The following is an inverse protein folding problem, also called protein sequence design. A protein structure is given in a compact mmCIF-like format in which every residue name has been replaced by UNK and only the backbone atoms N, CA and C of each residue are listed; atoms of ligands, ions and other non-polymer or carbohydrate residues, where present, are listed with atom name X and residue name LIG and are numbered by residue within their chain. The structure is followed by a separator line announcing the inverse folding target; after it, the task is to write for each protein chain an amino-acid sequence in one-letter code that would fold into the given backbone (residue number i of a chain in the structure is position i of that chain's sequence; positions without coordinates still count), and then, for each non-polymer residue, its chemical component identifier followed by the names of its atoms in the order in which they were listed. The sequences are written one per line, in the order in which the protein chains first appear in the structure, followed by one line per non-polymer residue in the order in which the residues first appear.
data_IF_073054982599
#
_entry.id   IF_073054982599
#
_cell.length_a   1.000
_cell.length_b   1.000
_cell.length_c   1.000
_cell.angle_alpha   90.00
_cell.angle_beta   90.00
_cell.angle_gamma   90.00
#
_symmetry.space_group_name_H-M   'P 1'
#
loop_
_entity.id
_entity.type
_entity.pdbx_description
1 polymer ?
#
# COMPACT_ATOMS: atom_id res chain seq x y z
N UNK A 1 6.17 -6.90 3.39
CA UNK A 1 6.80 -7.41 5.00
C UNK A 1 7.74 -8.16 5.37
N UNK A 2 8.84 -7.77 5.55
CA UNK A 2 9.61 -8.75 6.25
C UNK A 2 9.70 -9.56 7.25
N UNK A 3 9.41 -9.08 8.28
CA UNK A 3 8.95 -10.04 9.31
C UNK A 3 7.70 -11.13 9.31
N UNK A 4 6.99 -10.92 7.96
CA UNK A 4 6.61 -12.51 7.87
C UNK A 4 7.27 -13.78 7.06
N UNK A 5 7.41 -14.58 8.13
CA UNK A 5 8.00 -16.39 7.66
C UNK A 5 7.79 -16.42 6.31
N UNK A 6 8.65 -16.50 5.34
CA UNK A 6 8.05 -16.73 4.20
C UNK A 6 7.06 -18.31 3.85
N UNK A 7 7.06 -18.89 4.72
CA UNK A 7 5.91 -20.28 4.71
C UNK A 7 4.74 -19.75 4.86
N UNK A 8 4.66 -18.44 4.88
CA UNK A 8 3.06 -17.95 5.24
C UNK A 8 2.59 -17.35 4.27
N UNK A 9 3.58 -16.14 4.13
CA UNK A 9 3.44 -15.61 2.29
C UNK A 9 3.08 -16.86 1.51
N UNK A 10 3.60 -17.49 1.08
CA UNK A 10 3.42 -19.17 0.07
C UNK A 10 2.10 -19.21 0.28
N UNK A 11 1.50 -19.68 1.42
CA UNK A 11 0.07 -19.99 1.71
C UNK A 11 -1.01 -19.09 1.66
N UNK A 12 -0.27 -18.13 1.21
CA UNK A 12 -1.35 -16.95 0.98
C UNK A 12 -1.43 -16.63 -0.81
N UNK A 13 -0.19 -16.41 -1.00
CA UNK A 13 0.28 -15.71 -2.80
C UNK A 13 -0.70 -16.56 -3.28
N UNK A 14 -1.12 -17.73 -3.48
CA UNK A 14 -2.50 -18.59 -4.41
C UNK A 14 -3.86 -17.65 -4.42
N UNK A 15 -3.86 -17.62 -2.72
CA UNK A 15 -5.39 -16.91 -2.97
C UNK A 15 -5.04 -15.40 -3.16
N UNK A 16 -4.19 -14.49 -3.29
CA UNK A 16 -3.91 -13.70 -3.36
C UNK A 16 -4.02 -13.24 -4.81
N UNK A 17 -2.97 -14.26 -5.50
CA UNK A 17 -3.54 -14.06 -7.06
C UNK A 17 -4.96 -14.28 -7.75
N UNK A 18 -5.36 -14.91 -6.63
CA UNK A 18 -6.82 -15.07 -7.30
C UNK A 18 -7.87 -13.92 -6.84
N UNK A 19 -7.30 -13.64 -6.24
CA UNK A 19 -8.37 -12.14 -6.09
C UNK A 19 -7.82 -10.79 -6.77
N UNK A 20 -6.37 -10.88 -7.16
CA UNK A 20 -6.13 -9.66 -7.81
C UNK A 20 -6.54 -10.01 -9.35
N UNK A 21 -6.71 -11.40 -9.45
CA UNK A 21 -7.41 -12.05 -11.22
C UNK A 21 -9.12 -11.26 -11.33
N UNK A 22 -9.47 -11.68 -10.29
CA UNK A 22 -10.85 -11.38 -9.91
C UNK A 22 -11.07 -9.74 -9.26
N UNK A 23 -10.17 -8.68 -9.14
CA UNK A 23 -10.13 -7.36 -9.25
C UNK A 23 -10.23 -6.54 -10.78
N UNK A 24 -8.71 -7.20 -11.36
CA UNK A 24 -8.71 -7.08 -12.51
C UNK A 24 -10.09 -7.26 -13.74
N UNK A 25 -10.41 -8.21 -13.51
CA UNK A 25 -11.83 -8.66 -14.31
C UNK A 25 -12.97 -7.43 -14.13
N UNK A 26 -13.30 -7.45 -13.12
CA UNK A 26 -14.14 -6.81 -12.49
C UNK A 26 -13.99 -5.30 -12.94
N UNK A 27 -12.37 -4.79 -12.73
CA UNK A 27 -12.45 -3.43 -13.53
C UNK A 27 -12.80 -3.23 -14.58
N UNK A 28 -12.69 -4.24 -15.62
CA UNK A 28 -12.24 -4.42 -17.51
C UNK A 28 -14.08 -4.12 -17.74
N UNK A 29 -14.92 -4.59 -16.40
CA UNK A 29 -16.30 -3.39 -17.35
C UNK A 29 -16.40 -1.65 -17.29
N UNK A 30 -15.21 -1.30 -16.94
CA UNK A 30 -15.13 0.15 -16.50
C UNK A 30 -14.26 0.44 -17.58
N UNK A 31 -14.60 1.72 -17.94
CA UNK A 31 -13.64 2.43 -19.40
C UNK A 31 -12.63 3.42 -19.16
N UNK A 32 -12.61 3.59 -17.31
CA UNK A 32 -11.37 4.19 -16.86
C UNK A 32 -10.04 3.25 -16.44
N UNK A 33 -8.75 3.21 -17.32
CA UNK A 33 -8.07 2.50 -16.30
C UNK A 33 -7.61 2.99 -14.88
N UNK A 34 -8.36 3.79 -13.93
CA UNK A 34 -7.97 3.86 -12.67
C UNK A 34 -9.27 3.12 -11.86
N UNK A 35 -10.10 2.28 -12.59
CA UNK A 35 -11.77 1.95 -11.84
C UNK A 35 -11.04 0.68 -10.91
N UNK A 36 -9.90 -0.10 -11.13
CA UNK A 36 -9.56 -1.10 -9.93
C UNK A 36 -9.32 -0.34 -8.61
N UNK A 37 -9.23 0.68 -8.92
CA UNK A 37 -8.67 1.28 -7.24
C UNK A 37 -10.05 1.75 -6.50
N UNK A 38 -11.04 1.72 -6.94
CA UNK A 38 -12.16 1.60 -6.20
C UNK A 38 -12.67 0.35 -6.17
N UNK A 39 -12.40 -0.76 -6.38
CA UNK A 39 -12.65 -2.43 -6.45
C UNK A 39 -11.68 -2.87 -5.02
N UNK A 40 -10.09 -2.60 -5.29
CA UNK A 40 -9.18 -2.81 -4.65
C UNK A 40 -9.54 -2.29 -3.21
N UNK A 41 -9.71 -0.93 -2.93
CA UNK A 41 -10.02 -0.56 -1.98
C UNK A 41 -11.49 -1.27 -0.94
N UNK A 42 -12.24 -1.38 -1.75
CA UNK A 42 -13.79 -2.26 -1.26
C UNK A 42 -13.06 -3.57 -1.06
N UNK A 43 -12.23 -4.42 -1.33
CA UNK A 43 -11.63 -6.05 -1.28
C UNK A 43 -10.72 -5.80 -0.51
N UNK A 44 -9.93 -4.60 0.15
CA UNK A 44 -9.27 -4.23 1.32
C UNK A 44 -10.21 -4.27 2.70
N UNK A 45 -11.09 -3.16 2.40
CA UNK A 45 -11.70 -3.16 3.63
C UNK A 45 -12.89 -4.64 4.22
N UNK A 46 -13.09 -5.02 2.98
CA UNK A 46 -14.06 -6.05 2.93
C UNK A 46 -13.10 -6.98 3.88
N UNK A 47 -12.11 -7.76 2.87
CA UNK A 47 -11.01 -8.57 3.55
C UNK A 47 -10.89 -8.33 5.39
N UNK A 48 -10.43 -7.24 5.66
CA UNK A 48 -9.45 -6.67 6.78
C UNK A 48 -10.86 -6.92 7.91
N UNK A 49 -12.19 -6.41 7.52
CA UNK A 49 -13.26 -6.67 8.41
C UNK A 49 -13.78 -8.18 8.60
N UNK A 50 -13.60 -9.05 7.88
CA UNK A 50 -13.63 -10.60 7.54
C UNK A 50 -12.99 -11.42 8.42
N UNK A 51 -11.00 -10.90 8.50
CA UNK A 51 -10.19 -11.01 9.06
C UNK A 51 -10.84 -10.82 10.64
N UNK A 52 -11.10 -9.73 10.87
CA UNK A 52 -11.51 -9.49 12.32
C UNK A 52 -12.37 -10.44 13.06
N UNK A 53 -13.76 -10.40 12.47
CA UNK A 53 -14.86 -11.03 12.83
C UNK A 53 -14.59 -12.58 13.05
N UNK A 54 -13.63 -13.17 11.82
CA UNK A 54 -13.15 -14.41 12.01
C UNK A 54 -12.23 -14.81 13.37
N UNK A 55 -11.36 -13.96 13.52
CA UNK A 55 -10.35 -14.28 14.78
C UNK A 55 -10.70 -13.70 15.97
N UNK A 56 -11.74 -12.56 16.36
CA UNK A 56 -11.86 -12.03 17.56
C UNK A 56 -13.26 -11.91 17.82
N UNK A 57 -13.90 -12.61 16.83
CA UNK A 57 -15.58 -12.03 17.05
C UNK A 57 -16.31 -11.24 17.12
N UNK A 58 -15.53 -9.59 17.56
CA UNK A 58 -16.28 -8.54 17.47
C UNK A 58 -15.41 -7.11 17.35
N UNK A 59 -15.51 -6.42 16.42
CA UNK A 59 -15.28 -4.94 16.83
C UNK A 59 -14.84 -4.41 17.83
N UNK A 60 -13.79 -4.04 18.23
CA UNK A 60 -13.47 -2.96 19.56
C UNK A 60 -12.36 -2.08 19.13
N UNK A 61 -12.65 -0.72 19.80
CA UNK A 61 -11.75 0.51 19.21
C UNK A 61 -10.22 0.09 18.99
N UNK A 62 -9.76 -0.18 19.82
CA UNK A 62 -8.22 -0.75 19.50
C UNK A 62 -8.08 -1.42 18.35
N UNK A 63 -8.95 -2.40 17.70
CA UNK A 63 -8.87 -3.48 16.60
C UNK A 63 -9.44 -2.01 15.31
N UNK A 64 -9.47 -0.90 15.00
CA UNK A 64 -10.17 0.05 14.24
C UNK A 64 -8.50 0.68 14.22
N UNK A 65 -7.97 1.09 15.43
CA UNK A 65 -6.74 1.91 15.32
C UNK A 65 -5.86 1.03 14.85
N UNK A 66 -5.74 -0.52 15.20
CA UNK A 66 -4.83 -1.17 14.48
C UNK A 66 -4.84 -1.19 12.98
N UNK A 67 -6.30 -1.58 12.50
CA UNK A 67 -6.34 -1.54 10.92
C UNK A 67 -6.58 -0.14 10.28
N UNK A 68 -6.37 1.39 11.07
CA UNK A 68 -5.96 2.46 10.48
C UNK A 68 -4.65 2.45 10.13
N UNK A 69 -4.12 1.68 11.46
CA UNK A 69 -2.29 1.62 11.39
C UNK A 69 -1.78 0.66 10.07
N UNK A 70 -2.30 -0.32 9.94
CA UNK A 70 -1.64 -1.11 9.09
C UNK A 70 -2.53 -0.92 7.83
N UNK A 71 -3.34 0.13 7.68
CA UNK A 71 -3.53 0.42 6.10
C UNK A 71 -2.60 1.63 5.46
N UNK A 72 -2.29 1.99 7.26
CA UNK A 72 -1.54 3.55 6.62
C UNK A 72 -0.01 2.87 6.58
N UNK A 73 0.91 2.41 7.34
CA UNK A 73 2.01 1.74 7.07
C UNK A 73 2.05 1.03 5.57
N UNK A 74 0.80 0.46 5.01
CA UNK A 74 0.60 -0.09 3.67
C UNK A 74 0.84 0.92 2.65
N UNK A 75 0.41 2.47 2.35
CA UNK A 75 0.07 2.96 2.63
C UNK A 75 1.70 3.86 1.96
N UNK A 76 2.30 3.71 3.61
CA UNK A 76 3.93 4.89 3.30
C UNK A 76 4.56 3.43 3.01
N UNK A 77 4.48 2.00 2.74
CA UNK A 77 5.62 1.64 2.28
C UNK A 77 5.52 1.11 0.61
N UNK A 78 4.46 1.17 0.38
CA UNK A 78 4.10 2.04 -1.32
C UNK A 78 5.21 3.12 -1.90
N UNK A 79 4.83 4.12 -1.32
CA UNK A 79 5.57 5.28 -1.57
C UNK A 79 6.77 5.02 -0.97
N UNK A 80 7.53 4.78 -0.23
CA UNK A 80 8.81 4.70 0.36
C UNK A 80 9.51 3.70 -0.81
N UNK A 81 8.77 2.13 -0.94
CA UNK A 81 9.38 1.11 -1.81
C UNK A 81 9.63 1.28 -3.37
N UNK A 82 8.29 2.35 -3.94
CA UNK A 82 8.25 2.23 -5.12
C UNK A 82 8.14 3.45 -5.78
N UNK A 83 7.58 4.16 -4.98
CA UNK A 83 7.31 5.51 -5.52
C UNK A 83 8.78 6.43 -5.08
N UNK A 84 9.67 6.38 -3.91
CA UNK A 84 10.81 7.39 -3.92
C UNK A 84 11.69 7.10 -4.91
N UNK A 85 11.76 5.68 -5.16
CA UNK A 85 12.69 4.74 -5.96
C UNK A 85 12.39 5.65 -7.66
N UNK A 86 11.19 5.58 -8.32
CA UNK A 86 10.85 6.20 -9.16
C UNK A 86 11.23 7.30 -9.03
N UNK A 87 11.00 8.53 -8.23
CA UNK A 87 11.17 10.00 -8.08
C UNK A 87 13.03 10.27 -7.77
N UNK A 88 13.81 9.45 -7.67
CA UNK A 88 15.33 9.35 -7.33
C UNK A 88 15.28 9.50 -8.66
N UNK A 89 14.82 8.37 -9.55
CA UNK A 89 15.08 8.69 -11.28
C UNK A 89 14.71 9.66 -11.68
N UNK A 90 14.08 10.11 -11.52
CA UNK A 90 13.00 11.50 -12.11
C UNK A 90 14.11 12.93 -11.91
N UNK A 91 14.74 12.89 -10.85
CA UNK A 91 15.18 13.53 -10.34
C UNK A 91 16.62 13.94 -11.13
N UNK A 92 17.09 12.42 -11.25
CA UNK A 92 18.62 12.11 -11.80
C UNK A 92 18.04 12.53 -13.15
N UNK A 93 17.12 12.66 -13.63
CA UNK A 93 17.01 13.34 -15.38
C UNK A 93 16.28 14.25 -15.77
N UNK A 94 15.79 15.29 -14.31
CA UNK A 94 14.95 16.39 -14.63
C UNK A 94 15.22 17.26 -13.48
N UNK A 95 16.01 17.05 -12.91
CA UNK A 95 16.50 17.80 -11.63
C UNK A 95 15.78 18.08 -10.60
N UNK A 96 15.86 18.12 -9.55
CA UNK A 96 14.91 18.63 -8.41
C UNK A 96 14.04 19.64 -7.83
N UNK A 97 13.48 19.88 -7.51
CA UNK A 97 13.11 21.41 -6.98
C UNK A 97 14.30 21.78 -6.60
N UNK A 98 14.64 23.42 -6.57
CA UNK A 98 16.07 24.24 -5.97
C UNK A 98 15.51 24.35 -4.81
N UNK A 99 14.65 24.93 -4.14
CA UNK A 99 14.30 24.94 -2.63
C UNK A 99 15.04 24.27 -1.82
N UNK A 100 14.80 22.69 -2.29
CA UNK A 100 15.07 21.92 -1.25
C UNK A 100 16.65 21.52 -1.62
N UNK A 101 17.56 22.27 -2.20
CA UNK A 101 19.14 21.95 -2.56
C UNK A 101 19.02 23.23 -1.72
N UNK A 102 18.87 24.03 -1.71
CA UNK A 102 18.77 25.23 -0.62
C UNK A 102 19.17 25.24 1.01
N UNK A 103 17.63 24.40 1.43
CA UNK A 103 17.57 24.05 2.46
C UNK A 103 18.63 22.32 3.17
N UNK A 104 19.41 21.16 2.17
CA UNK A 104 19.93 20.51 2.60
C UNK A 104 21.41 21.30 2.20
N UNK A 105 21.81 22.42 1.72
CA UNK A 105 23.27 23.46 2.15
C UNK A 105 23.11 23.79 2.92
N UNK A 106 21.81 24.41 3.96
CA UNK A 106 22.03 24.91 4.93
C UNK A 106 22.20 23.96 6.11
N UNK A 107 21.18 22.74 6.21
CA UNK A 107 21.56 21.48 6.97
C UNK A 107 23.15 21.00 6.99
N UNK A 108 23.64 21.06 5.86
CA UNK A 108 25.12 20.96 5.87
C UNK A 108 25.94 21.95 6.46
N UNK A 109 26.00 23.11 6.95
CA UNK A 109 26.98 23.55 7.66
C UNK A 109 26.24 23.64 9.05
N UNK A 110 25.65 23.06 9.79
CA UNK A 110 25.31 23.17 10.84
C UNK A 110 25.83 22.18 11.78
#
# INVERSE_FOLDING_TARGET
MPYILPKHRKNLDGFIDQLADAIVSEAAEYSDPGAFAGLLNYTCTCLALRVVRRRCGQMRYWLIALLTGVFKNMADEFYRRVGAPYENRQIAKNGDVPLFQEYLKEIEKM
#
